data_IF_892671713656
#
_entry.id   IF_892671713656
#
_cell.length_a   1.000
_cell.length_b   1.000
_cell.length_c   1.000
_cell.angle_alpha   90.00
_cell.angle_beta   90.00
_cell.angle_gamma   90.00
#
_symmetry.space_group_name_H-M   'P 1'
#
loop_
_entity.id
_entity.type
_entity.pdbx_description
1 polymer ?
#
# COMPACT_ATOMS: atom_id res chain seq x y z
N UNK A 1 14.96 6.16 -1.28
CA UNK A 1 14.09 7.03 -2.39
C UNK A 1 13.76 7.77 -0.79
N UNK A 2 13.70 9.12 -1.11
CA UNK A 2 13.39 10.19 0.07
C UNK A 2 11.82 10.63 0.33
N UNK A 3 10.97 9.46 -0.12
CA UNK A 3 9.41 9.71 -0.09
C UNK A 3 9.14 9.09 1.48
N UNK A 4 8.16 9.58 2.00
CA UNK A 4 7.63 8.72 3.29
C UNK A 4 6.41 7.86 2.97
N UNK A 5 6.68 7.36 1.76
CA UNK A 5 5.84 6.06 1.51
C UNK A 5 6.58 4.75 1.03
N UNK A 6 7.99 4.83 0.98
CA UNK A 6 9.15 4.36 0.64
C UNK A 6 8.75 2.85 1.33
N UNK A 7 8.66 3.61 2.71
CA UNK A 7 9.05 2.95 4.34
C UNK A 7 7.91 1.69 4.29
N UNK A 8 6.73 2.00 3.98
CA UNK A 8 5.49 1.39 4.17
C UNK A 8 5.57 0.74 2.89
N UNK A 9 5.63 0.68 1.95
CA UNK A 9 5.56 0.08 0.67
C UNK A 9 6.98 -0.82 0.41
N UNK A 10 8.22 -0.96 1.17
CA UNK A 10 8.77 -1.30 1.52
C UNK A 10 8.94 -2.63 2.29
N UNK A 11 8.28 -2.08 3.55
CA UNK A 11 7.10 -3.29 4.65
C UNK A 11 6.14 -4.47 3.91
N UNK A 12 5.41 -3.58 3.28
CA UNK A 12 4.32 -4.64 2.45
C UNK A 12 5.23 -5.43 1.29
N UNK A 13 6.27 -4.86 0.76
CA UNK A 13 6.55 -5.94 -0.26
C UNK A 13 7.27 -6.64 0.32
N UNK A 14 8.38 -6.88 1.10
CA UNK A 14 8.70 -7.95 2.12
C UNK A 14 7.71 -8.89 2.45
N UNK A 15 6.64 -8.59 3.44
CA UNK A 15 5.22 -9.02 4.01
C UNK A 15 4.45 -10.33 2.91
N UNK A 16 4.35 -9.57 1.68
CA UNK A 16 3.98 -9.86 0.66
C UNK A 16 4.90 -11.19 -0.13
N UNK A 17 6.03 -11.29 -0.29
CA UNK A 17 6.71 -12.14 -0.37
C UNK A 17 6.71 -13.32 0.66
N UNK A 18 6.83 -13.25 2.31
CA UNK A 18 7.11 -13.94 3.24
C UNK A 18 5.78 -14.73 3.17
N UNK A 19 4.35 -14.35 2.82
CA UNK A 19 3.05 -14.40 2.57
C UNK A 19 3.06 -15.69 1.48
N UNK A 20 4.13 -15.16 0.39
CA UNK A 20 3.86 -16.41 -1.28
C UNK A 20 5.14 -17.41 -0.42
N UNK A 21 5.54 -17.22 0.53
CA UNK A 21 6.47 -18.31 0.43
C UNK A 21 6.06 -19.32 1.65
N UNK A 22 4.95 -18.94 2.44
CA UNK A 22 4.11 -19.25 3.55
C UNK A 22 3.20 -20.16 3.11
N UNK A 23 2.32 -19.75 2.46
CA UNK A 23 0.82 -20.26 1.82
C UNK A 23 1.21 -20.77 0.73
N UNK A 24 2.18 -20.85 -0.24
CA UNK A 24 2.06 -21.17 -1.60
C UNK A 24 3.70 -21.69 -1.86
N UNK A 25 4.01 -21.83 -0.97
CA UNK A 25 5.58 -22.63 -1.27
C UNK A 25 6.44 -21.93 -2.58
N UNK A 26 6.24 -20.56 -2.85
CA UNK A 26 6.72 -20.13 -4.02
C UNK A 26 8.52 -19.48 -3.54
N UNK A 27 9.46 -20.02 -4.55
CA UNK A 27 10.76 -19.60 -4.22
C UNK A 27 10.38 -18.07 -4.34
N UNK A 28 11.67 -17.64 -3.82
CA UNK A 28 11.49 -15.86 -3.66
C UNK A 28 12.00 -15.16 -4.88
N UNK A 29 12.98 -15.90 -5.13
CA UNK A 29 13.77 -15.80 -6.51
C UNK A 29 13.03 -15.46 -8.01
N UNK A 30 11.78 -16.45 -7.79
CA UNK A 30 11.08 -16.32 -8.83
C UNK A 30 9.75 -15.65 -8.86
N UNK A 31 8.93 -14.86 -8.03
CA UNK A 31 8.01 -13.52 -7.70
C UNK A 31 8.55 -12.73 -7.82
N UNK A 32 7.73 -12.13 -9.05
CA UNK A 32 7.62 -10.70 -9.29
C UNK A 32 6.69 -9.88 -9.02
N UNK A 33 6.07 -8.50 -9.12
CA UNK A 33 5.14 -8.10 -8.71
C UNK A 33 4.28 -7.46 -10.16
N UNK A 34 3.38 -7.99 -10.51
CA UNK A 34 2.35 -8.23 -11.71
C UNK A 34 1.85 -6.77 -11.69
N UNK A 35 1.33 -5.87 -10.66
CA UNK A 35 0.29 -5.32 -10.54
C UNK A 35 0.95 -4.82 -9.18
N UNK A 36 0.33 -3.12 -8.98
CA UNK A 36 1.04 -2.56 -8.31
C UNK A 36 -0.48 -1.52 -8.34
N UNK A 37 -1.37 -1.21 -7.31
CA UNK A 37 -2.21 -0.14 -7.02
C UNK A 37 -2.67 0.56 -5.99
N UNK A 38 -3.16 1.75 -6.26
CA UNK A 38 -3.32 2.46 -4.79
C UNK A 38 -5.12 2.98 -5.50
N UNK A 39 -5.95 2.66 -4.09
CA UNK A 39 -7.35 3.17 -4.23
C UNK A 39 -7.61 4.16 -2.97
N UNK A 40 -8.67 4.58 -3.07
CA UNK A 40 -8.90 5.75 -2.21
C UNK A 40 -9.46 5.10 -1.33
N UNK A 41 -9.40 5.09 0.39
CA UNK A 41 -9.90 4.42 1.41
C UNK A 41 -11.19 5.36 1.97
N UNK A 42 -11.11 4.89 3.01
CA UNK A 42 -11.98 5.82 4.57
C UNK A 42 -11.76 7.64 4.56
N UNK A 43 -12.15 8.34 4.19
CA UNK A 43 -12.21 9.47 4.75
C UNK A 43 -12.44 10.13 5.82
N UNK A 44 -11.15 10.48 6.39
CA UNK A 44 -11.45 11.07 8.25
C UNK A 44 -11.78 12.12 8.32
N UNK A 45 -13.08 13.15 8.27
CA UNK A 45 -13.15 14.29 8.51
C UNK A 45 -12.97 14.71 9.91
N UNK A 46 -12.27 15.79 9.75
CA UNK A 46 -12.16 16.57 11.41
C UNK A 46 -12.37 18.12 11.52
N UNK A 47 -12.61 18.61 12.29
CA UNK A 47 -12.75 20.55 12.52
C UNK A 47 -11.95 20.99 12.62
N UNK A 48 -11.57 22.06 12.07
CA UNK A 48 -10.31 22.98 12.25
C UNK A 48 -11.16 24.41 12.87
N UNK A 49 -10.25 24.79 14.22
CA UNK A 49 -11.08 26.40 14.57
C UNK A 49 -10.63 27.32 14.08
N UNK A 50 -11.55 28.48 13.74
CA UNK A 50 -10.89 29.54 12.57
C UNK A 50 -11.11 30.54 13.38
N UNK A 51 -10.75 31.33 13.46
CA UNK A 51 -11.05 33.39 13.99
C UNK A 51 -12.65 33.75 13.61
N UNK A 52 -13.25 34.47 14.33
CA UNK A 52 -14.97 34.88 14.66
C UNK A 52 -15.86 33.61 15.14
N UNK A 53 -15.62 32.63 15.62
CA UNK A 53 -16.25 31.63 16.03
C UNK A 53 -16.51 30.57 14.36
N UNK A 54 -15.29 30.19 13.81
CA UNK A 54 -16.29 29.49 12.54
C UNK A 54 -15.01 28.39 12.60
N UNK A 55 -15.66 27.28 12.38
CA UNK A 55 -15.13 25.96 12.06
C UNK A 55 -14.91 25.57 10.65
N UNK A 56 -14.01 24.81 10.18
CA UNK A 56 -13.77 24.47 8.56
C UNK A 56 -13.42 22.96 8.83
N UNK A 57 -14.06 21.96 7.65
CA UNK A 57 -13.63 20.45 7.84
C UNK A 57 -12.19 20.57 6.98
N UNK A 58 -11.26 19.50 7.74
CA UNK A 58 -9.89 18.70 7.49
C UNK A 58 -10.17 17.93 6.86
N UNK A 59 -10.25 16.78 5.68
CA UNK A 59 -10.16 15.69 5.65
C UNK A 59 -8.98 15.06 5.17
N UNK A 60 -8.75 14.19 6.57
CA UNK A 60 -7.63 13.44 6.19
C UNK A 60 -8.21 11.78 5.52
N UNK A 61 -7.28 11.79 4.10
CA UNK A 61 -7.41 11.13 3.33
C UNK A 61 -6.60 9.59 3.98
N UNK A 62 -6.96 8.61 3.43
CA UNK A 62 -6.09 7.33 3.48
C UNK A 62 -6.40 6.48 2.29
N UNK A 63 -5.47 5.83 1.94
CA UNK A 63 -5.29 4.91 0.63
C UNK A 63 -5.15 3.21 1.21
N UNK A 64 -5.10 2.38 0.07
CA UNK A 64 -5.06 1.19 0.19
C UNK A 64 -4.01 0.62 -1.07
N UNK A 65 -2.94 0.39 -0.60
CA UNK A 65 -2.01 0.08 -1.69
C UNK A 65 -2.54 -1.25 -1.53
N UNK A 66 -2.77 -2.11 -2.78
CA UNK A 66 -3.12 -3.65 -3.62
C UNK A 66 -1.58 -4.11 -4.23
N UNK A 67 -0.51 -4.76 -3.92
CA UNK A 67 0.28 -5.57 -5.03
C UNK A 67 -0.21 -6.87 -5.54
N UNK A 68 -0.17 -7.31 -6.49
CA UNK A 68 -0.31 -8.39 -6.88
C UNK A 68 1.16 -8.81 -7.39
N UNK A 69 1.46 -10.11 -6.48
CA UNK A 69 2.72 -11.10 -7.22
C UNK A 69 2.64 -11.98 -8.20
N UNK A 70 3.19 -12.65 -9.14
CA UNK A 70 3.18 -13.66 -9.88
C UNK A 70 4.27 -14.27 -10.08
N UNK A 71 4.39 -15.68 -10.45
CA UNK A 71 5.87 -16.49 -11.04
C UNK A 71 5.82 -16.54 -12.01
N UNK A 72 7.08 -16.07 -12.37
CA UNK A 72 7.58 -15.71 -13.70
C UNK A 72 7.32 -17.48 -14.46
N UNK A 73 6.86 -17.30 -15.17
CA UNK A 73 6.28 -18.64 -16.10
C UNK A 73 7.93 -18.44 -17.15
N UNK A 74 8.59 -19.27 -16.62
CA UNK A 74 9.39 -20.04 -17.80
C UNK A 74 9.00 -20.82 -18.71
N UNK A 75 8.64 -19.98 -20.39
CA UNK A 75 8.24 -20.63 -20.81
C UNK A 75 8.84 -21.46 -21.55
N UNK A 76 8.79 -22.64 -21.80
CA UNK A 76 9.39 -23.61 -22.14
C UNK A 76 9.71 -23.50 -23.56
#
# INVERSE_FOLDING_TARGET
MPYRASYPILKLVYSAAANATHYRDFDKTNLFITKAEVSRSTIMKKFRPRARGRSYSIKKTMCNITIVLNIVKKSK
#
